data_IF_038588618414
#
_entry.id   IF_038588618414
#
_cell.length_a   1.000
_cell.length_b   1.000
_cell.length_c   1.000
_cell.angle_alpha   90.00
_cell.angle_beta   90.00
_cell.angle_gamma   90.00
#
_symmetry.space_group_name_H-M   'P 1'
#
loop_
_entity.id
_entity.type
_entity.pdbx_description
1 polymer ?
#
# COMPACT_ATOMS: atom_id res chain seq x y z
N UNK A 1 10.69 -1.01 15.45
CA UNK A 1 9.68 0.06 15.20
C UNK A 1 8.61 -0.04 14.41
N UNK A 2 7.07 -0.20 14.48
CA UNK A 2 6.51 -0.79 13.51
C UNK A 2 5.79 0.87 12.63
N UNK A 3 5.04 0.61 11.18
CA UNK A 3 4.57 1.90 10.82
C UNK A 3 3.11 1.00 10.33
N UNK A 4 2.48 1.62 10.01
CA UNK A 4 0.75 1.64 9.61
C UNK A 4 0.87 2.00 7.96
N UNK A 5 0.17 1.38 6.95
CA UNK A 5 -0.64 1.49 5.75
C UNK A 5 -2.60 1.60 5.79
N UNK A 6 -2.91 2.49 6.06
CA UNK A 6 -3.98 2.56 5.90
C UNK A 6 -5.14 2.32 5.10
N UNK A 7 -6.39 1.64 5.06
CA UNK A 7 -7.20 1.31 4.10
C UNK A 7 -8.18 1.62 3.97
N UNK A 8 -8.87 2.19 2.93
CA UNK A 8 -10.06 2.81 3.06
C UNK A 8 -10.34 4.31 3.36
N UNK A 9 -11.10 5.22 2.88
CA UNK A 9 -11.25 5.95 2.98
C UNK A 9 -12.37 6.51 4.39
N UNK A 10 -11.99 7.77 5.36
CA UNK A 10 -12.81 8.30 6.20
C UNK A 10 -12.81 7.36 7.77
N UNK A 11 -14.05 7.57 8.79
CA UNK A 11 -13.56 7.03 10.08
C UNK A 11 -13.93 5.71 9.88
N UNK A 12 -13.96 4.75 8.97
CA UNK A 12 -13.91 3.35 9.16
C UNK A 12 -12.77 2.46 8.35
N UNK A 13 -11.59 3.47 8.05
CA UNK A 13 -10.28 3.11 7.52
C UNK A 13 -9.31 2.40 8.49
N UNK A 14 -9.28 0.51 7.75
CA UNK A 14 -8.14 -0.18 8.69
C UNK A 14 -6.82 -0.02 8.31
N UNK A 15 -6.28 -0.64 9.32
CA UNK A 15 -4.80 -0.18 9.12
C UNK A 15 -4.28 -1.57 9.28
N UNK A 16 -3.40 -1.93 8.55
CA UNK A 16 -2.02 -3.13 8.08
C UNK A 16 -0.97 -2.54 8.76
N UNK A 17 -0.64 -3.05 9.73
CA UNK A 17 0.58 -2.74 10.37
C UNK A 17 1.81 -3.49 10.10
N UNK A 18 3.06 -3.03 9.87
CA UNK A 18 4.34 -3.96 9.73
C UNK A 18 5.40 -3.52 10.43
N UNK A 19 6.55 -3.88 9.87
CA UNK A 19 7.96 -2.90 10.13
C UNK A 19 8.10 -1.73 9.29
N UNK A 20 8.59 -0.91 10.15
CA UNK A 20 9.36 0.46 9.24
C UNK A 20 9.71 0.32 7.87
N UNK A 21 10.75 -1.01 7.52
CA UNK A 21 10.97 -0.97 6.64
C UNK A 21 10.36 -2.06 5.75
N UNK A 22 9.36 -2.40 5.84
CA UNK A 22 8.09 -3.55 4.71
C UNK A 22 7.63 -1.93 4.42
N UNK A 23 7.09 -0.70 5.28
CA UNK A 23 6.19 -0.05 4.73
C UNK A 23 6.76 0.81 4.02
N UNK A 24 7.85 1.55 4.10
CA UNK A 24 8.11 1.85 3.47
C UNK A 24 9.12 1.26 1.92
N UNK A 25 9.06 -0.03 1.87
CA UNK A 25 9.75 -1.05 1.19
C UNK A 25 7.87 -0.59 -0.29
N UNK A 26 6.57 -0.93 0.90
CA UNK A 26 5.50 -1.24 -0.17
C UNK A 26 5.02 -0.13 -0.87
N UNK A 27 5.28 1.19 -0.16
CA UNK A 27 5.41 2.37 -0.55
C UNK A 27 5.94 2.77 -1.77
N UNK A 28 7.62 2.22 -1.36
CA UNK A 28 8.26 2.38 -2.68
C UNK A 28 7.83 1.93 -4.27
N UNK A 29 7.10 0.52 -3.86
CA UNK A 29 7.12 -0.26 -5.10
C UNK A 29 5.60 0.34 -5.98
N UNK A 30 4.60 1.11 -4.73
CA UNK A 30 3.45 1.36 -5.42
C UNK A 30 4.04 3.06 -6.10
N UNK A 31 4.66 3.98 -5.63
CA UNK A 31 5.47 5.13 -6.09
C UNK A 31 5.83 4.79 -7.92
N UNK A 32 6.55 3.61 -7.89
CA UNK A 32 7.29 3.01 -9.21
C UNK A 32 5.54 2.54 -9.81
N UNK A 33 4.65 1.84 -9.62
CA UNK A 33 3.41 1.39 -10.33
C UNK A 33 2.53 2.20 -10.77
N UNK A 34 2.24 3.21 -9.70
CA UNK A 34 1.09 4.26 -10.03
C UNK A 34 1.08 4.95 -11.57
N UNK A 35 0.24 5.11 -11.77
CA UNK A 35 0.23 6.33 -13.07
C UNK A 35 -0.23 7.96 -12.58
N UNK A 36 -0.71 8.21 -11.93
CA UNK A 36 -0.90 9.29 -11.57
C UNK A 36 0.62 10.00 -11.50
N UNK A 37 0.95 10.87 -11.75
CA UNK A 37 2.43 11.48 -11.33
C UNK A 37 2.46 12.14 -9.79
N UNK A 38 1.40 12.87 -9.97
CA UNK A 38 1.27 13.41 -8.19
C UNK A 38 1.20 12.69 -7.24
N UNK A 39 0.44 11.47 -7.73
CA UNK A 39 0.04 10.44 -6.34
C UNK A 39 1.71 9.57 -6.18
N UNK A 40 2.72 9.38 -7.47
CA UNK A 40 4.08 8.71 -7.51
C UNK A 40 4.56 9.81 -6.33
N UNK A 41 4.46 10.66 -6.67
CA UNK A 41 5.28 12.31 -5.93
C UNK A 41 4.89 12.34 -4.21
N UNK A 42 4.08 12.30 -4.11
CA UNK A 42 3.36 12.15 -2.50
C UNK A 42 3.74 10.75 -1.94
N UNK A 43 3.94 9.86 -2.63
CA UNK A 43 4.14 8.31 -1.79
C UNK A 43 5.64 8.28 -1.89
N UNK A 44 6.92 8.68 -2.89
CA UNK A 44 8.20 8.77 -3.17
C UNK A 44 8.64 9.69 -1.65
N UNK A 45 8.05 10.72 -1.61
CA UNK A 45 7.35 11.79 -0.22
C UNK A 45 7.19 10.93 0.94
N UNK A 46 6.66 10.41 1.14
CA UNK A 46 6.17 9.11 2.06
C UNK A 46 7.38 8.30 2.73
N UNK A 47 8.06 7.61 1.56
CA UNK A 47 8.97 6.84 1.88
C UNK A 47 10.10 7.36 2.45
N UNK A 48 10.31 8.16 1.62
CA UNK A 48 12.13 9.32 2.26
C UNK A 48 11.53 9.46 3.86
N UNK A 49 10.64 10.23 3.96
CA UNK A 49 10.61 10.84 5.71
C UNK A 49 10.16 9.94 6.24
N UNK A 50 10.09 8.82 6.26
CA UNK A 50 9.63 7.19 6.85
C UNK A 50 8.76 7.85 7.72
N UNK A 51 7.67 8.35 7.13
CA UNK A 51 6.31 8.10 7.45
C UNK A 51 5.74 7.25 8.75
N UNK A 52 4.96 7.60 9.92
CA UNK A 52 4.59 6.17 10.30
C UNK A 52 3.17 5.33 9.83
N UNK A 53 2.60 6.34 9.43
CA UNK A 53 1.29 6.13 8.72
C UNK A 53 1.15 6.61 7.55
N UNK A 54 0.85 5.83 6.69
CA UNK A 54 0.53 5.99 5.02
C UNK A 54 -0.45 5.27 4.31
N UNK A 55 -0.77 5.64 3.58
CA UNK A 55 -2.37 4.91 2.62
C UNK A 55 -3.12 5.82 2.12
N UNK A 56 -4.14 5.37 2.07
CA UNK A 56 -5.70 5.90 1.45
C UNK A 56 -6.09 7.24 2.11
N UNK A 57 -6.09 7.60 3.74
CA UNK A 57 -6.03 8.95 4.27
C UNK A 57 -5.11 10.06 3.58
N UNK A 58 -3.74 9.54 2.82
CA UNK A 58 -3.27 10.84 2.75
C UNK A 58 -3.36 10.97 0.84
N UNK A 59 -4.07 10.68 0.67
CA UNK A 59 -4.32 10.61 -1.14
C UNK A 59 -5.39 11.54 -1.17
N UNK A 60 -5.08 12.12 -2.39
CA UNK A 60 -7.21 12.47 -3.00
C UNK A 60 -7.54 11.97 -3.39
N UNK A 61 -9.37 11.74 -3.23
CA UNK A 61 -10.27 10.44 -3.58
C UNK A 61 -10.18 9.90 -5.24
N UNK A 62 -10.18 11.03 -5.60
CA UNK A 62 -10.09 10.45 -6.95
C UNK A 62 -8.48 9.12 -7.67
N UNK A 63 -7.72 9.61 -6.97
CA UNK A 63 -6.78 8.46 -6.97
C UNK A 63 -6.36 7.83 -6.28
N UNK A 64 -7.96 7.12 -5.66
CA UNK A 64 -8.03 5.68 -4.93
C UNK A 64 -7.94 4.68 -5.65
N UNK A 65 -8.35 4.95 -6.95
CA UNK A 65 -8.73 3.95 -7.85
C UNK A 65 -7.40 3.09 -8.34
N UNK A 66 -6.39 4.68 -8.68
CA UNK A 66 -4.81 3.82 -9.49
C UNK A 66 -4.15 3.39 -8.29
N UNK A 67 -3.82 3.91 -6.64
CA UNK A 67 -3.09 3.14 -5.90
C UNK A 67 -3.84 1.96 -5.78
N UNK A 68 -5.56 1.65 -5.58
CA UNK A 68 -6.11 0.35 -5.36
C UNK A 68 -5.58 -0.84 -7.01
N UNK A 69 -5.49 -0.52 -7.81
CA UNK A 69 -4.97 -0.75 -9.00
C UNK A 69 -3.37 -1.64 -9.03
N UNK A 70 -2.59 -0.40 -8.43
CA UNK A 70 -1.06 -0.50 -7.97
C UNK A 70 -0.66 -1.58 -6.56
N UNK A 71 -2.01 -1.33 -5.54
CA UNK A 71 -1.81 -2.66 -4.85
C UNK A 71 -2.09 -3.93 -5.26
N UNK A 72 -3.21 -4.02 -6.21
CA UNK A 72 -3.75 -5.46 -6.48
C UNK A 72 -2.91 -5.93 -7.87
N UNK A 73 -2.81 -5.35 -8.82
CA UNK A 73 -1.93 -5.99 -9.64
C UNK A 73 -0.53 -5.82 -9.78
N UNK A 74 0.11 -5.23 -8.88
CA UNK A 74 1.77 -5.04 -9.34
C UNK A 74 2.40 -5.30 -7.58
N UNK A 75 1.33 -4.93 -6.94
CA UNK A 75 2.27 -5.77 -5.32
C UNK A 75 3.01 -7.14 -5.14
N UNK A 76 1.99 -7.62 -5.28
CA UNK A 76 2.27 -9.12 -5.22
C UNK A 76 3.31 -9.79 -6.20
N UNK A 77 3.09 -9.97 -7.41
CA UNK A 77 4.41 -9.87 -8.25
C UNK A 77 5.69 -9.39 -7.59
N UNK A 78 5.55 -7.93 -7.15
CA UNK A 78 7.30 -7.53 -6.70
C UNK A 78 7.66 -8.07 -5.21
N UNK A 79 6.70 -8.47 -4.23
CA UNK A 79 6.99 -9.28 -3.55
C UNK A 79 7.35 -10.85 -3.50
N UNK A 80 6.96 -11.54 -3.81
CA UNK A 80 7.30 -12.97 -4.51
C UNK A 80 8.72 -12.84 -5.39
N UNK A 81 9.52 -11.44 -6.05
CA UNK A 81 10.74 -11.66 -7.11
C UNK A 81 11.77 -11.27 -5.58
N UNK A 82 11.35 -9.99 -4.83
CA UNK A 82 11.93 -9.44 -3.74
C UNK A 82 12.30 -10.65 -2.68
N UNK A 83 11.39 -11.11 -2.19
CA UNK A 83 11.68 -11.63 -0.98
C UNK A 83 11.02 -12.65 -1.30
N UNK A 84 11.88 -13.88 -2.54
CA UNK A 84 11.10 -14.77 -2.74
C UNK A 84 12.34 -15.95 -1.76
N UNK A 85 13.25 -15.62 -0.84
CA UNK A 85 13.17 -16.30 0.06
C UNK A 85 12.99 -16.14 1.59
N UNK A 86 11.91 -15.44 2.12
CA UNK A 86 11.35 -15.34 2.67
C UNK A 86 9.63 -15.21 2.77
N UNK A 87 9.39 -16.48 3.11
CA UNK A 87 7.60 -16.33 2.82
C UNK A 87 6.77 -15.59 3.61
N UNK A 88 7.20 -15.68 5.21
CA UNK A 88 6.49 -15.14 5.90
C UNK A 88 6.19 -13.34 5.37
N UNK A 89 7.51 -13.06 4.54
CA UNK A 89 7.10 -11.52 4.17
C UNK A 89 5.91 -11.38 3.20
N UNK A 90 6.11 -12.58 2.12
CA UNK A 90 5.33 -12.39 1.06
C UNK A 90 3.84 -12.76 2.07
N UNK A 91 3.79 -13.37 2.68
CA UNK A 91 2.14 -13.47 3.56
C UNK A 91 1.54 -12.40 4.18
N UNK A 92 2.74 -11.81 4.62
CA UNK A 92 2.13 -10.58 5.35
C UNK A 92 2.37 -9.48 4.32
N UNK A 93 2.68 -9.33 3.24
CA UNK A 93 2.11 -8.85 1.67
C UNK A 93 0.95 -8.93 1.50
N UNK A 94 0.57 -10.13 1.37
CA UNK A 94 -1.10 -10.72 0.78
C UNK A 94 -1.94 -10.29 1.68
N UNK A 95 -1.46 -10.55 2.84
CA UNK A 95 -2.64 -10.01 3.83
C UNK A 95 -3.00 -8.44 3.64
N UNK A 96 -2.25 -7.39 3.51
CA UNK A 96 -2.44 -6.22 2.67
C UNK A 96 -3.33 -5.94 1.53
N UNK A 97 -2.96 -6.86 0.34
CA UNK A 97 -3.44 -6.87 -0.70
C UNK A 97 -5.07 -7.38 -0.53
N UNK A 98 -5.27 -8.09 0.00
CA UNK A 98 -6.61 -8.79 0.91
C UNK A 98 -7.33 -7.52 1.09
N UNK A 99 -6.77 -6.91 2.24
CA UNK A 99 -7.14 -6.21 2.81
C UNK A 99 -7.84 -4.56 1.85
N UNK A 100 -6.85 -4.67 1.09
CA UNK A 100 -7.62 -3.33 0.06
C UNK A 100 -8.40 -3.84 -1.03
N UNK A 101 -8.26 -5.52 -1.61
CA UNK A 101 -9.69 -6.08 -2.25
C UNK A 101 -10.93 -6.22 -1.23
N UNK A 102 -11.18 -6.66 0.35
CA UNK A 102 -12.18 -6.98 0.58
C UNK A 102 -12.39 -5.21 0.78
N UNK A 103 -11.74 -4.02 0.92
CA UNK A 103 -12.13 -2.85 1.08
C UNK A 103 -12.80 -2.61 -0.19
N UNK A 104 -12.17 -2.68 -1.62
CA UNK A 104 -12.26 -2.51 -2.83
C UNK A 104 -13.54 -2.95 -3.45
N UNK A 105 -13.73 -3.78 -2.98
CA UNK A 105 -15.41 -5.25 -3.40
C UNK A 105 -16.56 -4.00 -2.46
N UNK A 106 -15.90 -3.83 -1.47
CA UNK A 106 -17.39 -3.08 -0.02
C UNK A 106 -17.74 -2.19 -0.72
N UNK A 107 -17.14 -1.06 -1.88
CA UNK A 107 -17.74 0.01 -2.08
C UNK A 107 -17.95 -0.01 -3.34
N UNK A 108 -18.25 -0.98 -4.51
CA UNK A 108 -18.63 -1.28 -5.31
C UNK A 108 -19.80 -2.82 -5.28
N UNK A 109 -20.33 -3.15 -4.77
CA UNK A 109 -21.38 -4.33 -4.69
C UNK A 109 -22.23 -3.80 -4.50
#
# INVERSE_FOLDING_TARGET
MSAYFTVGLGPNAESWNASRGLVAWVVNVLAEHVRDPRLAATLRELAEQRYWLVGYDLIEPEQAPDLTRAVLEDLMPAAEREFADQPDIVEMVADLVKMVDDWWQSQNG
#
